data_IF_013001196503
#
_entry.id   IF_013001196503
#
_cell.length_a   1.000
_cell.length_b   1.000
_cell.length_c   1.000
_cell.angle_alpha   90.00
_cell.angle_beta   90.00
_cell.angle_gamma   90.00
#
_symmetry.space_group_name_H-M   'P 1'
#
loop_
_entity.id
_entity.type
_entity.pdbx_description
1 polymer ?
#
# COMPACT_ATOMS: atom_id res chain seq x y z
N UNK A 1 10.37 5.00 0.06
CA UNK A 1 11.05 5.89 -0.37
C UNK A 1 10.96 7.58 0.04
N UNK A 2 10.16 7.98 -1.31
CA UNK A 2 9.81 9.28 -1.40
C UNK A 2 8.56 9.33 -0.19
N UNK A 3 7.32 9.07 -0.48
CA UNK A 3 6.75 8.93 0.71
C UNK A 3 6.51 8.42 1.94
N UNK A 4 7.73 7.57 2.67
CA UNK A 4 7.86 7.20 4.18
C UNK A 4 9.39 7.87 4.47
N UNK A 5 10.12 7.27 3.63
CA UNK A 5 11.66 8.05 3.98
C UNK A 5 12.25 6.33 4.42
N UNK A 6 11.37 5.60 4.40
CA UNK A 6 12.23 4.52 4.24
C UNK A 6 13.12 3.45 3.15
N UNK A 7 14.45 3.32 3.54
CA UNK A 7 15.89 2.93 2.91
C UNK A 7 16.00 1.40 2.88
N UNK A 8 15.72 1.23 4.26
CA UNK A 8 15.84 -0.24 4.34
C UNK A 8 15.15 -1.26 3.30
N UNK A 9 14.27 -1.63 2.18
CA UNK A 9 13.48 -1.61 1.63
C UNK A 9 13.77 -2.23 0.82
N UNK A 10 13.54 -3.61 0.83
CA UNK A 10 14.03 -4.49 -0.45
C UNK A 10 12.79 -5.40 -0.95
N UNK A 11 13.00 -5.79 -2.11
CA UNK A 11 11.83 -6.38 -3.01
C UNK A 11 11.70 -8.07 -2.27
N UNK A 12 10.63 -8.62 -1.53
CA UNK A 12 10.51 -9.67 -0.88
C UNK A 12 10.63 -10.85 -2.20
N UNK A 13 9.77 -10.84 -3.30
CA UNK A 13 9.75 -11.47 -4.48
C UNK A 13 9.40 -10.59 -5.52
N UNK A 14 9.67 -11.10 -6.78
CA UNK A 14 9.97 -10.34 -8.14
C UNK A 14 8.33 -10.64 -8.46
N UNK A 15 7.26 -11.70 -7.90
CA UNK A 15 6.17 -12.01 -8.62
C UNK A 15 5.34 -10.79 -8.08
N UNK A 16 4.35 -10.68 -9.23
CA UNK A 16 2.94 -9.84 -8.82
C UNK A 16 2.24 -10.34 -7.63
N UNK A 17 2.30 -9.95 -6.56
CA UNK A 17 1.63 -10.01 -5.51
C UNK A 17 -0.31 -10.02 -5.65
N UNK A 18 -0.44 -8.81 -5.94
CA UNK A 18 -1.92 -8.69 -6.24
C UNK A 18 -1.95 -8.03 -6.92
N UNK A 19 -3.31 -7.65 -8.09
CA UNK A 19 -3.90 -6.82 -9.40
C UNK A 19 -5.18 -6.69 -8.53
N UNK A 20 -5.29 -4.89 -8.57
CA UNK A 20 -6.99 -4.51 -7.94
C UNK A 20 -7.19 -3.98 -9.55
N UNK A 21 -8.15 -3.61 -10.52
CA UNK A 21 -8.67 -2.82 -11.21
C UNK A 21 -10.14 -2.29 -10.31
N UNK A 22 -10.45 -0.82 -10.70
CA UNK A 22 -11.13 0.14 -9.98
C UNK A 22 -11.27 1.26 -10.94
N UNK A 23 -12.32 1.69 -10.98
CA UNK A 23 -13.00 2.50 -11.45
C UNK A 23 -12.44 4.17 -10.56
N UNK A 24 -12.17 5.30 -11.63
CA UNK A 24 -11.68 6.34 -11.05
C UNK A 24 -12.92 6.93 -11.87
N UNK A 25 -13.65 8.15 -11.15
CA UNK A 25 -14.82 9.11 -12.06
C UNK A 25 -14.09 10.05 -12.50
N UNK A 26 -14.58 10.92 -13.35
CA UNK A 26 -13.97 11.65 -14.05
C UNK A 26 -13.67 13.05 -13.20
N UNK A 27 -13.06 14.08 -13.08
CA UNK A 27 -13.04 15.07 -12.55
C UNK A 27 -12.73 16.48 -13.18
N UNK A 28 -12.44 17.60 -12.45
CA UNK A 28 -12.62 19.12 -13.53
C UNK A 28 -10.95 18.90 -14.31
N UNK A 29 -9.84 18.03 -14.04
CA UNK A 29 -8.47 17.89 -14.51
C UNK A 29 -8.64 16.72 -15.23
N UNK A 30 -9.27 15.12 -15.56
CA UNK A 30 -9.27 14.55 -15.92
C UNK A 30 -10.20 13.44 -16.09
N UNK A 31 -10.62 12.78 -17.23
CA UNK A 31 -12.23 11.73 -17.63
C UNK A 31 -11.93 10.74 -16.77
N UNK A 32 -12.88 10.24 -16.61
CA UNK A 32 -13.10 8.76 -15.83
C UNK A 32 -12.04 7.66 -16.87
N UNK A 33 -11.99 6.85 -15.94
CA UNK A 33 -10.75 5.78 -16.78
C UNK A 33 -10.64 4.76 -15.20
N UNK A 34 -9.94 3.83 -16.06
CA UNK A 34 -9.87 2.23 -14.95
C UNK A 34 -8.37 2.70 -14.54
N UNK A 35 -7.99 2.13 -13.17
CA UNK A 35 -6.55 2.05 -12.41
C UNK A 35 -6.47 0.35 -12.49
N UNK A 36 -5.36 -0.04 -12.64
CA UNK A 36 -4.77 -1.14 -13.07
C UNK A 36 -3.54 -1.06 -12.10
N UNK A 37 -4.67 -1.04 -10.72
CA UNK A 37 -2.96 -1.45 -9.53
C UNK A 37 -2.44 -2.64 -9.17
N UNK A 38 -0.61 -3.04 -9.54
CA UNK A 38 -0.16 -4.10 -9.55
C UNK A 38 0.42 -3.68 -8.30
N UNK A 39 0.60 -4.84 -7.00
CA UNK A 39 0.94 -5.10 -5.73
C UNK A 39 2.33 -5.56 -5.65
N UNK A 40 3.02 -4.69 -5.16
CA UNK A 40 4.34 -6.16 -4.93
C UNK A 40 4.39 -6.20 -2.93
N UNK A 41 5.29 -6.97 -2.88
CA UNK A 41 5.60 -7.03 -1.47
C UNK A 41 7.32 -7.14 -1.13
N UNK A 42 7.62 -5.69 -0.32
CA UNK A 42 8.55 -5.40 0.07
C UNK A 42 8.73 -5.84 1.41
N UNK A 43 9.82 -5.59 2.27
CA UNK A 43 10.34 -5.72 3.32
C UNK A 43 11.49 -4.61 3.86
N UNK A 44 11.20 -4.15 5.38
CA UNK A 44 12.04 -3.40 5.81
C UNK A 44 12.20 -3.35 7.35
N UNK A 45 13.42 -2.48 7.38
CA UNK A 45 13.09 -2.51 9.13
C UNK A 45 12.34 -1.85 9.90
N UNK A 46 11.72 -2.62 10.67
CA UNK A 46 10.52 -1.36 11.40
C UNK A 46 11.32 -0.78 12.60
N UNK A 47 12.47 -0.56 12.86
CA UNK A 47 13.35 0.45 14.10
C UNK A 47 13.57 1.66 13.07
N UNK A 48 13.53 1.64 11.67
CA UNK A 48 13.88 2.72 10.91
C UNK A 48 12.84 3.73 11.22
N UNK A 49 13.36 4.96 11.14
CA UNK A 49 12.34 6.20 11.31
C UNK A 49 11.77 6.52 10.17
N UNK A 50 10.54 6.48 10.61
CA UNK A 50 9.31 6.84 9.27
C UNK A 50 9.24 8.97 9.03
N UNK A 51 9.70 8.87 8.09
CA UNK A 51 9.51 10.28 7.59
C UNK A 51 8.10 10.86 6.43
N UNK A 52 7.39 11.89 7.33
CA UNK A 52 6.29 12.24 6.60
C UNK A 52 6.64 13.42 5.52
N UNK A 53 6.63 13.05 4.27
CA UNK A 53 6.98 13.85 3.31
C UNK A 53 5.84 15.03 3.27
N UNK A 54 5.76 15.54 1.93
CA UNK A 54 4.48 16.33 1.73
C UNK A 54 3.46 15.81 0.81
N UNK A 55 3.79 14.22 0.49
CA UNK A 55 2.74 13.72 -0.20
C UNK A 55 2.19 12.37 1.27
N UNK A 56 2.14 12.45 2.44
CA UNK A 56 1.57 11.52 3.18
C UNK A 56 1.40 12.89 4.43
N UNK A 57 0.00 11.97 5.00
CA UNK A 57 -0.56 12.89 6.44
C UNK A 57 0.14 12.44 7.86
N UNK A 58 -0.01 10.94 7.43
CA UNK A 58 0.66 10.62 8.56
C UNK A 58 1.31 9.28 8.23
N UNK A 59 2.06 7.95 9.52
CA UNK A 59 2.69 6.74 8.86
C UNK A 59 2.79 6.33 10.23
N UNK A 60 2.60 5.24 10.27
CA UNK A 60 2.99 4.24 11.11
C UNK A 60 3.25 2.90 10.54
N UNK A 61 4.05 2.06 11.73
CA UNK A 61 4.02 0.84 11.91
C UNK A 61 2.94 0.31 12.31
N UNK A 62 1.96 -0.71 11.65
CA UNK A 62 0.69 -1.42 12.30
C UNK A 62 1.12 -3.12 12.47
N UNK A 63 0.46 -3.59 13.24
CA UNK A 63 0.55 -4.98 13.31
C UNK A 63 -0.74 -5.29 12.18
N UNK A 64 -0.66 -6.63 12.06
CA UNK A 64 -1.96 -7.34 11.63
C UNK A 64 -3.42 -7.00 12.13
N UNK A 65 -3.17 -7.04 13.71
CA UNK A 65 -4.40 -6.66 14.03
C UNK A 65 -5.24 -5.51 14.21
N UNK A 66 -4.26 -4.80 14.28
CA UNK A 66 -4.38 -3.32 14.45
C UNK A 66 -4.67 -2.91 12.45
N UNK A 67 -4.14 -3.59 11.37
CA UNK A 67 -4.64 -3.84 10.42
C UNK A 67 -6.05 -3.69 10.10
N UNK A 68 -6.77 -5.10 10.40
CA UNK A 68 -8.09 -5.44 10.54
C UNK A 68 -9.29 -4.48 11.38
N UNK A 69 -8.77 -3.81 12.41
CA UNK A 69 -9.14 -2.73 13.33
C UNK A 69 -9.79 -1.52 11.80
N UNK A 70 -8.09 -1.00 11.76
CA UNK A 70 -8.18 0.48 10.57
C UNK A 70 -8.77 -0.02 9.27
N UNK A 71 -8.67 -0.98 8.66
CA UNK A 71 -8.70 -0.80 7.25
C UNK A 71 -10.08 -1.35 6.91
N UNK A 72 -10.89 -1.27 6.69
CA UNK A 72 -12.14 -1.42 5.78
C UNK A 72 -12.73 -1.38 4.00
N UNK A 73 -11.46 -1.15 3.35
CA UNK A 73 -11.60 -1.71 2.18
C UNK A 73 -11.55 -3.05 1.48
N UNK A 74 -12.61 -3.81 1.04
CA UNK A 74 -12.50 -4.79 0.28
C UNK A 74 -11.28 -5.70 -0.07
N UNK A 75 -10.56 -4.72 -0.96
CA UNK A 75 -9.26 -4.72 -1.91
C UNK A 75 -8.14 -4.93 -0.84
N UNK A 76 -8.05 -4.16 -0.13
CA UNK A 76 -7.30 -4.17 0.95
C UNK A 76 -6.96 -5.36 2.24
N UNK A 77 -8.33 -5.36 2.48
CA UNK A 77 -8.69 -6.67 3.17
C UNK A 77 -8.68 -8.09 2.45
N UNK A 78 -8.63 -7.90 0.99
CA UNK A 78 -8.41 -9.23 0.37
C UNK A 78 -6.78 -9.66 0.35
N UNK A 79 -6.30 -8.33 0.04
CA UNK A 79 -5.06 -8.49 -0.27
C UNK A 79 -4.41 -8.64 0.83
N UNK A 80 -5.01 -8.62 2.27
CA UNK A 80 -4.23 -9.22 3.72
C UNK A 80 -4.49 -10.58 3.59
N UNK A 81 -5.78 -10.86 3.24
CA UNK A 81 -5.68 -12.36 3.56
C UNK A 81 -5.07 -13.22 2.66
N UNK A 82 -4.99 -12.64 1.26
CA UNK A 82 -3.39 -13.61 0.17
C UNK A 82 -1.99 -13.43 1.38
N UNK A 83 -1.49 -12.96 2.32
CA UNK A 83 -0.33 -12.66 2.51
C UNK A 83 -0.37 -13.78 3.55
N UNK A 84 -1.33 -14.66 3.73
CA UNK A 84 -1.48 -15.70 4.92
C UNK A 84 -1.67 -17.30 4.05
N UNK A 85 -1.84 -16.88 2.79
CA UNK A 85 -1.49 -18.08 1.90
C UNK A 85 -0.20 -18.86 1.41
#
# INVERSE_FOLDING_TARGET
IEESGLSSIKLFDDTIFDLVVHFVPSNKNEKSHYHYNVTYIFTADSNEKLIISDESNDLKWFTIDEFRSLIKEDSMIRMLNKSFK
#
